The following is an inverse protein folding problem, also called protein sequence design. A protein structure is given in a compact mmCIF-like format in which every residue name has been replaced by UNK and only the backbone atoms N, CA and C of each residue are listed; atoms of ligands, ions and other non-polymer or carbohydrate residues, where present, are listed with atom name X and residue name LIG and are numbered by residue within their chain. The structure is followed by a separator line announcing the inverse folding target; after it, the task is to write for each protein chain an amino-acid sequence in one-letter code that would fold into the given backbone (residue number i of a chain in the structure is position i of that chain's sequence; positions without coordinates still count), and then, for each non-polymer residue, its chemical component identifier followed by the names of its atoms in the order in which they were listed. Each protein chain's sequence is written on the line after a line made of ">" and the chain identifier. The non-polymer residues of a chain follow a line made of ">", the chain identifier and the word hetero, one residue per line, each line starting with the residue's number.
data_IF_655050048199
#
_entry.id   IF_655050048199
#
_cell.length_a   1.000
_cell.length_b   1.000
_cell.length_c   1.000
_cell.angle_alpha   90.00
_cell.angle_beta   90.00
_cell.angle_gamma   90.00
#
_symmetry.space_group_name_H-M   'P 1'
#
loop_
_entity.id
_entity.type
_entity.pdbx_description
1 polymer ?
#
# COMPACT_ATOMS: atom_id res chain seq x y z
N UNK A 1 -29.01 -15.99 5.19
CA UNK A 1 -28.35 -16.09 6.21
C UNK A 1 -27.27 -14.75 5.97
N UNK A 2 -27.88 -13.37 6.80
CA UNK A 2 -26.41 -12.27 6.97
C UNK A 2 -25.55 -12.41 7.85
N UNK A 3 -24.80 -12.67 7.45
CA UNK A 3 -23.58 -12.38 8.68
C UNK A 3 -23.05 -11.20 8.65
N UNK A 4 -23.31 -10.70 10.14
CA UNK A 4 -23.36 -9.70 10.59
C UNK A 4 -21.48 -9.04 10.32
N UNK A 5 -21.15 -8.24 9.37
CA UNK A 5 -19.95 -7.65 9.14
C UNK A 5 -19.93 -6.52 10.30
N UNK A 6 -19.34 -7.01 11.53
CA UNK A 6 -19.30 -5.87 12.79
C UNK A 6 -17.79 -5.45 11.99
N UNK A 7 -17.86 -4.08 11.81
CA UNK A 7 -16.55 -3.07 11.09
C UNK A 7 -16.36 -3.17 12.55
N UNK A 8 -15.06 -3.47 12.75
CA UNK A 8 -14.13 -2.66 13.69
C UNK A 8 -13.54 -1.89 13.41
N UNK A 9 -14.51 -0.42 13.54
CA UNK A 9 -14.00 0.99 13.52
C UNK A 9 -13.92 1.25 15.18
N UNK A 10 -12.10 0.97 15.66
CA UNK A 10 -11.27 1.62 16.64
C UNK A 10 -11.07 2.44 16.46
N UNK A 11 -12.20 3.34 17.06
CA UNK A 11 -11.52 4.96 17.24
C UNK A 11 -9.75 5.18 17.98
N UNK A 12 -9.65 5.64 16.67
CA UNK A 12 -8.69 6.66 17.38
C UNK A 12 -9.54 7.86 16.97
N UNK A 13 -10.21 8.65 18.11
CA UNK A 13 -10.72 9.61 17.94
C UNK A 13 -10.28 10.02 19.60
N UNK A 14 -9.20 11.07 19.71
CA UNK A 14 -8.84 11.48 20.79
C UNK A 14 -7.43 12.05 21.05
N UNK A 15 -6.74 13.40 20.42
CA UNK A 15 -6.00 14.26 20.84
C UNK A 15 -5.35 15.00 19.35
N UNK A 16 -6.57 15.90 19.23
CA UNK A 16 -5.84 16.50 18.36
C UNK A 16 -6.45 18.09 19.26
N UNK A 17 -5.41 18.27 20.10
CA UNK A 17 -5.11 19.68 20.28
C UNK A 17 -3.43 19.68 21.17
N UNK A 18 -2.63 19.97 20.37
CA UNK A 18 -1.70 20.66 21.12
C UNK A 18 -0.60 21.15 20.37
N UNK A 19 -0.05 22.69 19.65
CA UNK A 19 1.02 23.18 19.73
C UNK A 19 2.00 22.35 19.19
N UNK A 20 2.34 22.40 18.27
CA UNK A 20 3.85 21.30 17.63
C UNK A 20 5.04 20.85 18.86
N UNK A 21 4.71 20.72 19.04
CA UNK A 21 5.69 20.08 20.65
C UNK A 21 6.86 19.11 19.51
N UNK A 22 8.03 18.87 19.56
CA UNK A 22 8.79 17.61 19.36
C UNK A 22 8.09 16.84 20.12
N UNK A 23 8.11 15.46 19.61
CA UNK A 23 7.62 14.46 20.51
C UNK A 23 9.04 14.14 21.31
N UNK A 24 8.93 13.77 22.95
CA UNK A 24 9.67 13.71 23.69
C UNK A 24 10.50 12.00 23.10
N UNK A 25 11.70 11.75 23.95
CA UNK A 25 12.23 10.04 24.26
C UNK A 25 11.24 9.27 24.83
N UNK A 26 11.02 9.69 25.71
CA UNK A 26 9.98 9.43 26.57
C UNK A 26 8.60 9.25 25.89
N UNK A 27 8.36 9.75 25.11
CA UNK A 27 6.69 9.74 24.43
C UNK A 27 7.32 8.77 23.35
N UNK A 28 7.91 9.26 22.50
CA UNK A 28 8.77 7.49 21.79
C UNK A 28 8.09 6.83 21.90
N UNK A 29 8.91 6.68 23.50
CA UNK A 29 8.83 4.70 23.77
C UNK A 29 7.56 4.52 24.61
N UNK A 30 6.87 5.48 24.78
CA UNK A 30 6.11 4.85 25.34
C UNK A 30 4.60 4.45 23.93
N UNK A 31 5.11 5.54 22.77
CA UNK A 31 4.30 5.27 21.48
C UNK A 31 4.81 3.36 21.20
N UNK A 32 5.98 3.46 21.20
CA UNK A 32 6.58 2.16 20.10
C UNK A 32 5.88 1.10 21.39
N UNK A 33 6.16 1.13 22.86
CA UNK A 33 5.55 -0.29 23.46
C UNK A 33 3.77 -0.12 23.23
N UNK A 34 3.30 0.72 23.36
CA UNK A 34 1.49 1.13 23.07
C UNK A 34 1.67 -0.04 21.39
N UNK A 35 2.44 0.21 19.98
CA UNK A 35 2.33 -0.39 18.99
C UNK A 35 2.63 -1.87 19.31
N UNK A 36 3.31 -2.53 20.02
CA UNK A 36 4.09 -3.44 20.28
C UNK A 36 2.87 -4.22 21.10
N UNK A 37 1.78 -3.76 21.97
CA UNK A 37 0.83 -4.15 22.57
C UNK A 37 -0.28 -4.41 21.92
N UNK A 38 -0.45 -3.50 20.81
CA UNK A 38 -2.19 -3.56 20.52
C UNK A 38 -1.08 -4.36 19.42
N UNK A 39 -0.12 -4.63 18.40
CA UNK A 39 -0.02 -5.84 17.42
C UNK A 39 -0.24 -7.20 18.30
N UNK A 40 0.43 -7.39 19.61
CA UNK A 40 0.14 -8.52 20.59
C UNK A 40 -1.28 -8.88 20.55
N UNK A 41 -2.12 -7.61 20.86
CA UNK A 41 -3.39 -7.70 21.35
C UNK A 41 -4.11 -8.50 19.86
N UNK A 42 -3.74 -7.95 18.77
CA UNK A 42 -4.26 -7.85 17.66
C UNK A 42 -4.05 -9.85 16.71
N UNK A 43 -3.05 -10.30 17.19
CA UNK A 43 -2.42 -11.56 17.03
C UNK A 43 -3.03 -12.44 17.87
N UNK A 44 -3.36 -12.55 19.00
CA UNK A 44 -4.48 -13.03 19.81
C UNK A 44 -5.75 -12.97 19.07
N UNK A 45 -6.62 -12.33 18.75
CA UNK A 45 -7.80 -12.30 18.15
C UNK A 45 -7.35 -12.86 17.10
N UNK A 46 -6.45 -12.82 16.04
CA UNK A 46 -5.84 -13.31 15.01
C UNK A 46 -6.32 -15.11 15.22
N UNK A 47 -5.83 -15.33 16.22
CA UNK A 47 -5.40 -16.93 16.67
C UNK A 47 -6.86 -17.93 16.60
N UNK A 48 -8.12 -17.00 16.87
CA UNK A 48 -9.18 -17.34 16.96
C UNK A 48 -10.02 -17.44 15.64
N UNK A 49 -9.35 -17.24 14.79
CA UNK A 49 -9.71 -17.46 13.43
C UNK A 49 -8.79 -18.42 12.51
N UNK A 50 -9.60 -19.48 11.77
CA UNK A 50 -9.24 -20.44 10.75
C UNK A 50 -8.84 -19.83 9.49
N UNK A 51 -8.24 -20.64 8.90
CA UNK A 51 -7.64 -21.18 7.49
C UNK A 51 -7.27 -19.37 6.94
N UNK A 52 -7.35 -19.06 6.19
CA UNK A 52 -7.04 -17.82 5.31
C UNK A 52 -7.42 -16.87 5.92
N UNK A 53 -8.77 -16.84 6.36
CA UNK A 53 -9.03 -15.80 7.20
C UNK A 53 -8.08 -15.57 8.91
N UNK A 54 -7.47 -16.89 9.23
CA UNK A 54 -6.60 -16.00 10.07
C UNK A 54 -5.12 -15.72 9.77
N UNK A 55 -4.96 -16.39 8.00
CA UNK A 55 -3.55 -15.58 7.65
C UNK A 55 -3.88 -13.86 7.30
N UNK A 56 -5.00 -13.65 6.88
CA UNK A 56 -5.43 -12.24 6.46
C UNK A 56 -5.02 -11.31 7.76
N UNK A 57 -6.14 -11.94 8.52
CA UNK A 57 -5.74 -11.08 10.12
C UNK A 57 -4.34 -10.88 10.81
N UNK A 58 -3.61 -11.96 10.66
CA UNK A 58 -2.00 -11.87 10.75
C UNK A 58 -1.25 -10.67 9.68
N UNK A 59 -1.85 -10.85 8.43
CA UNK A 59 -1.13 -9.76 7.93
C UNK A 59 -1.61 -8.37 8.11
N UNK A 60 -3.12 -8.08 8.33
CA UNK A 60 -3.58 -6.82 8.43
C UNK A 60 -3.07 -6.21 9.88
N UNK A 61 -2.71 -7.28 11.11
CA UNK A 61 -1.92 -6.94 12.44
C UNK A 61 -0.52 -6.58 11.66
N UNK A 62 0.16 -7.13 10.94
CA UNK A 62 1.64 -6.86 11.08
C UNK A 62 1.94 -6.15 10.39
N UNK A 63 1.13 -5.37 9.10
CA UNK A 63 0.79 -4.34 8.42
C UNK A 63 0.45 -3.26 9.01
N UNK A 64 -0.59 -3.42 10.07
CA UNK A 64 -0.68 -2.27 11.12
C UNK A 64 0.52 -1.49 11.59
N UNK A 65 0.99 -2.58 12.52
CA UNK A 65 2.51 -2.41 13.66
C UNK A 65 3.13 -1.81 12.70
N UNK A 66 4.01 -2.36 11.16
CA UNK A 66 4.83 -1.60 10.41
C UNK A 66 4.59 -0.31 9.91
N UNK A 67 3.16 0.13 9.62
CA UNK A 67 2.73 1.35 9.39
C UNK A 67 3.11 2.59 10.92
N UNK A 68 2.41 1.74 11.77
CA UNK A 68 2.51 2.61 13.06
C UNK A 68 3.79 3.11 13.17
N UNK A 69 4.97 1.88 13.03
CA UNK A 69 6.45 2.31 13.31
C UNK A 69 6.99 3.29 12.66
N UNK A 70 6.22 3.60 11.13
CA UNK A 70 7.08 3.95 10.51
C UNK A 70 6.73 5.83 10.58
N UNK A 71 4.79 5.80 10.97
CA UNK A 71 4.48 7.18 10.80
C UNK A 71 4.92 8.03 12.46
N UNK A 72 5.28 6.67 13.56
CA UNK A 72 5.68 7.18 15.06
C UNK A 72 7.16 7.73 14.35
N UNK A 73 8.69 7.26 13.87
CA UNK A 73 9.76 7.92 13.48
C UNK A 73 9.32 9.15 12.74
N UNK A 74 8.34 8.79 11.69
CA UNK A 74 8.16 10.56 10.85
C UNK A 74 7.59 11.65 11.60
N UNK A 75 7.19 10.63 12.94
CA UNK A 75 6.36 12.39 13.91
C UNK A 75 8.11 12.32 14.82
N UNK A 76 8.53 11.26 15.32
CA UNK A 76 9.71 12.14 16.38
C UNK A 76 10.96 12.37 15.35
N UNK A 77 10.94 12.20 14.27
CA UNK A 77 12.18 12.84 13.63
C UNK A 77 11.70 12.82 12.00
N UNK A 78 11.07 14.34 12.10
CA UNK A 78 10.14 14.26 10.61
C UNK A 78 11.28 14.42 9.73
N UNK A 79 11.35 14.27 8.68
CA UNK A 79 11.92 14.08 7.59
C UNK A 79 11.12 13.75 6.02
N UNK A 80 11.70 14.43 5.40
CA UNK A 80 11.50 13.43 3.68
C UNK A 80 11.40 12.07 3.27
N UNK A 81 13.00 11.67 4.34
CA UNK A 81 12.96 10.19 4.14
C UNK A 81 11.80 9.56 5.25
N UNK A 82 11.53 9.99 5.90
CA UNK A 82 11.45 8.94 7.16
C UNK A 82 9.44 9.02 6.49
N UNK A 83 8.89 10.48 6.06
CA UNK A 83 7.75 10.37 5.74
C UNK A 83 6.94 9.57 4.39
N UNK A 84 8.41 9.51 3.15
CA UNK A 84 8.55 8.49 2.51
C UNK A 84 8.77 7.10 2.73
N UNK A 85 9.15 6.68 4.05
CA UNK A 85 9.07 5.23 4.79
C UNK A 85 7.94 5.00 5.00
N UNK A 86 7.31 5.90 5.96
CA UNK A 86 5.80 5.45 6.22
C UNK A 86 4.50 5.44 5.14
N UNK A 87 4.74 5.96 3.68
CA UNK A 87 3.89 6.08 3.03
C UNK A 87 4.54 4.40 2.28
N UNK A 88 5.72 4.00 2.31
CA UNK A 88 6.07 2.61 1.40
C UNK A 88 5.90 1.59 2.46
N UNK A 89 5.49 1.93 3.69
CA UNK A 89 5.09 1.06 4.72
C UNK A 89 3.81 0.85 4.38
N UNK A 90 2.88 1.82 4.34
CA UNK A 90 1.53 1.28 4.16
C UNK A 90 1.06 0.71 2.33
N UNK A 91 2.08 1.16 2.00
CA UNK A 91 1.86 0.21 0.02
C UNK A 91 1.99 -0.92 0.20
N UNK A 92 3.62 -1.35 0.95
CA UNK A 92 3.10 -2.53 1.34
C UNK A 92 2.84 -3.67 2.50
N UNK A 93 2.13 -2.96 3.51
CA UNK A 93 1.41 -3.39 4.40
C UNK A 93 -0.08 -3.82 3.77
N UNK A 94 -0.41 -2.86 2.72
CA UNK A 94 -1.85 -3.00 1.85
C UNK A 94 -1.66 -4.08 0.68
N UNK A 95 -0.81 -3.86 0.34
CA UNK A 95 0.08 -5.44 -0.83
C UNK A 95 0.05 -6.57 -0.01
N UNK A 96 0.25 -6.94 0.77
CA UNK A 96 0.47 -8.03 2.03
C UNK A 96 -1.03 -8.77 2.04
N UNK A 97 -1.98 -7.64 2.21
CA UNK A 97 -3.20 -8.13 2.93
C UNK A 97 -3.88 -8.13 1.58
N UNK A 98 -3.83 -7.78 0.69
CA UNK A 98 -4.42 -8.08 -1.21
C UNK A 98 -4.11 -9.54 -1.42
N UNK A 99 -2.80 -9.48 -0.88
CA UNK A 99 -1.89 -10.42 -1.37
C UNK A 99 -2.72 -11.74 -0.99
N UNK A 100 -2.95 -11.87 0.42
CA UNK A 100 -2.91 -13.01 1.00
C UNK A 100 -4.79 -13.30 1.03
N UNK A 101 -5.54 -12.06 0.61
CA UNK A 101 -6.69 -12.16 -0.44
C UNK A 101 -6.97 -13.24 -1.03
N UNK A 102 -6.20 -12.93 -2.02
CA UNK A 102 -6.57 -13.71 -3.71
C UNK A 102 -5.90 -15.29 -3.13
N UNK A 103 -5.80 -15.66 -1.88
CA UNK A 103 -5.34 -17.01 -1.60
C UNK A 103 -7.05 -17.95 -1.45
N UNK A 104 -8.22 -17.05 -1.59
CA UNK A 104 -9.24 -17.17 -1.74
C UNK A 104 -9.65 -17.66 -2.98
N UNK A 105 -9.28 -17.48 -3.57
CA UNK A 105 -9.39 -17.85 -5.70
C UNK A 105 -8.56 -18.91 -6.06
N UNK A 106 -9.00 -19.67 -6.89
CA UNK A 106 -7.82 -20.36 -7.38
C UNK A 106 -7.82 -20.20 -9.19
N UNK A 107 -7.08 -21.12 -9.69
CA UNK A 107 -6.50 -20.72 -11.28
C UNK A 107 -6.53 -19.53 -11.65
N UNK A 108 -7.15 -19.02 -13.12
CA UNK A 108 -6.86 -17.84 -13.55
C UNK A 108 -7.29 -16.46 -12.19
N UNK A 109 -8.73 -16.97 -11.88
CA UNK A 109 -8.86 -15.81 -11.06
C UNK A 109 -8.23 -15.00 -9.95
N UNK A 110 -7.34 -16.05 -9.21
CA UNK A 110 -6.14 -16.06 -8.19
C UNK A 110 -4.78 -15.60 -8.93
N UNK A 111 -4.75 -15.60 -9.98
CA UNK A 111 -3.46 -14.94 -10.88
C UNK A 111 -4.10 -13.66 -10.97
N UNK A 112 -5.46 -13.40 -11.87
CA UNK A 112 -5.34 -12.11 -12.00
C UNK A 112 -5.57 -10.95 -10.66
N UNK A 113 -6.39 -11.47 -9.75
CA UNK A 113 -6.40 -11.29 -8.33
C UNK A 113 -4.97 -10.65 -7.75
N UNK A 114 -3.78 -11.39 -7.78
CA UNK A 114 -2.58 -11.29 -7.33
C UNK A 114 -1.62 -9.93 -8.52
N UNK A 115 -2.06 -10.08 -9.71
CA UNK A 115 -1.69 -9.42 -10.42
C UNK A 115 -2.15 -7.73 -10.51
N UNK A 116 -3.63 -7.92 -9.86
CA UNK A 116 -4.15 -6.40 -9.76
C UNK A 116 -3.13 -6.09 -8.44
N UNK A 117 -3.42 -6.82 -7.18
CA UNK A 117 -2.58 -6.64 -5.86
C UNK A 117 -1.29 -5.98 -6.28
N UNK A 118 -0.55 -6.31 -7.26
CA UNK A 118 0.72 -5.95 -7.63
C UNK A 118 1.10 -4.76 -8.21
N UNK A 119 0.24 -4.53 -9.38
CA UNK A 119 -0.87 -2.85 -10.02
C UNK A 119 -0.89 -2.06 -9.01
N UNK A 120 -1.93 -2.40 -8.14
CA UNK A 120 -1.75 -1.15 -6.83
C UNK A 120 -0.63 -0.76 -6.31
N UNK A 121 -0.02 -1.83 -5.47
CA UNK A 121 0.95 -1.90 -4.76
C UNK A 121 1.89 -1.07 -5.62
N UNK A 122 2.11 -1.03 -6.89
CA UNK A 122 3.12 -0.46 -7.91
C UNK A 122 2.83 0.80 -7.95
N UNK A 123 1.63 1.44 -8.15
CA UNK A 123 0.73 2.88 -8.06
C UNK A 123 1.03 3.42 -6.85
N UNK A 124 1.01 3.11 -5.73
CA UNK A 124 1.11 3.58 -4.32
C UNK A 124 2.46 3.94 -4.24
N UNK A 125 3.33 2.78 -4.37
CA UNK A 125 4.87 3.22 -4.70
C UNK A 125 5.42 4.45 -5.11
N UNK A 126 5.25 4.44 -6.48
CA UNK A 126 5.18 5.27 -7.13
C UNK A 126 4.51 6.74 -6.84
N UNK A 127 3.17 6.73 -6.36
CA UNK A 127 3.16 8.19 -5.95
C UNK A 127 4.07 8.76 -4.70
N UNK A 128 4.25 7.61 -3.76
CA UNK A 128 4.77 8.20 -3.07
C UNK A 128 6.34 8.54 -3.28
N UNK A 129 7.02 8.15 -4.60
CA UNK A 129 7.96 8.47 -5.10
C UNK A 129 7.93 10.21 -5.43
N UNK A 130 6.72 10.28 -6.52
CA UNK A 130 6.11 11.68 -6.74
C UNK A 130 5.69 12.43 -5.58
N UNK A 131 5.39 11.94 -4.43
CA UNK A 131 5.45 13.12 -3.25
C UNK A 131 6.55 13.28 -2.44
N UNK A 132 7.61 12.55 -2.52
CA UNK A 132 9.01 12.77 -2.25
C UNK A 132 9.93 13.56 -3.19
N UNK A 133 9.78 13.61 -4.43
CA UNK A 133 10.20 14.05 -5.36
C UNK A 133 9.62 15.99 -5.37
N UNK A 134 8.24 15.52 -4.79
CA UNK A 134 7.36 17.31 -4.40
C UNK A 134 8.38 17.89 -3.08
N UNK A 135 8.51 17.19 -2.29
CA UNK A 135 8.98 17.47 -1.22
C UNK A 135 10.73 17.69 -1.37
N UNK A 136 11.48 17.36 -2.05
CA UNK A 136 12.61 17.91 -2.02
C UNK A 136 13.35 19.47 -2.31
N UNK A 137 14.01 19.93 -1.48
CA UNK A 137 14.21 21.31 -1.80
C UNK A 137 14.79 21.57 -3.39
N UNK A 138 14.85 22.48 -3.95
CA UNK A 138 14.80 23.37 -5.53
C UNK A 138 15.45 24.38 -5.03
N UNK A 139 16.45 24.90 -6.10
CA UNK A 139 16.73 26.63 -5.82
C UNK A 139 15.72 27.53 -7.06
N UNK A 140 14.95 26.85 -7.56
CA UNK A 140 13.52 27.38 -8.18
C UNK A 140 12.75 26.73 -8.59
N UNK A 141 11.28 27.21 -8.70
CA UNK A 141 10.11 26.79 -8.75
C UNK A 141 10.40 26.09 -10.31
N UNK A 142 11.20 26.77 -11.59
CA UNK A 142 11.22 25.85 -12.70
C UNK A 142 12.37 24.34 -12.39
N UNK A 143 13.49 24.55 -11.37
CA UNK A 143 13.86 23.14 -11.26
C UNK A 143 12.60 22.23 -10.11
N UNK A 144 12.12 22.38 -9.53
CA UNK A 144 11.09 22.14 -9.28
C UNK A 144 10.38 20.96 -9.58
N UNK A 145 10.00 22.36 -10.92
CA UNK A 145 8.90 21.22 -11.63
C UNK A 145 9.49 20.53 -12.49
N UNK A 146 10.47 20.55 -12.90
CA UNK A 146 11.15 19.97 -13.77
C UNK A 146 11.59 18.56 -13.03
N UNK A 147 12.04 18.47 -11.68
CA UNK A 147 12.41 16.99 -10.74
C UNK A 147 10.71 16.79 -10.69
N UNK A 148 9.87 17.33 -10.38
CA UNK A 148 8.31 16.71 -10.05
C UNK A 148 8.04 15.99 -11.06
N UNK A 149 8.00 16.26 -12.54
CA UNK A 149 7.92 16.18 -14.25
C UNK A 149 8.09 15.02 -13.97
N UNK A 150 9.73 14.95 -14.22
CA UNK A 150 10.65 13.59 -14.23
C UNK A 150 10.13 12.57 -13.33
N UNK A 151 10.31 12.48 -12.27
CA UNK A 151 9.23 11.49 -11.44
C UNK A 151 7.62 11.00 -11.36
N UNK A 152 6.85 12.16 -12.31
CA UNK A 152 5.52 12.00 -12.98
C UNK A 152 6.03 11.14 -14.03
N UNK A 153 6.49 11.09 -15.03
CA UNK A 153 6.67 10.46 -16.07
C UNK A 153 7.32 8.82 -15.81
N UNK A 154 8.43 8.85 -14.84
CA UNK A 154 8.70 7.50 -14.59
C UNK A 154 7.26 6.84 -13.51
N UNK A 155 6.75 7.66 -13.02
CA UNK A 155 5.92 6.51 -12.32
C UNK A 155 4.59 6.36 -13.65
N UNK A 156 4.64 6.65 -14.46
CA UNK A 156 3.64 6.97 -15.07
C UNK A 156 4.24 5.42 -15.64
N UNK A 157 5.01 5.35 -16.51
CA UNK A 157 5.71 4.11 -17.11
C UNK A 157 5.46 3.22 -16.15
N UNK A 158 6.16 2.74 -15.17
CA UNK A 158 5.78 1.91 -14.48
C UNK A 158 4.44 1.65 -13.64
N UNK A 159 3.63 2.54 -13.62
CA UNK A 159 2.40 2.22 -13.70
C UNK A 159 1.54 1.46 -14.82
N UNK A 160 1.68 2.04 -15.79
CA UNK A 160 1.11 1.74 -17.21
C UNK A 160 1.83 -0.27 -16.98
N UNK A 161 3.47 0.10 -17.11
CA UNK A 161 3.32 -1.58 -16.73
C UNK A 161 2.79 -2.49 -16.30
N UNK A 162 3.06 -2.30 -15.03
CA UNK A 162 2.22 -2.92 -13.92
C UNK A 162 0.82 -3.18 -14.49
N UNK A 163 -0.20 -2.34 -14.67
CA UNK A 163 -1.51 -2.23 -15.51
C UNK A 163 -1.74 -3.11 -16.41
N UNK A 164 -0.91 -3.12 -17.00
CA UNK A 164 -0.89 -4.11 -18.35
C UNK A 164 -0.57 -5.36 -18.15
N UNK A 165 0.70 -5.29 -17.04
CA UNK A 165 0.44 -6.91 -16.90
C UNK A 165 -0.86 -7.82 -15.39
N UNK A 166 -1.38 -6.72 -15.16
CA UNK A 166 -2.53 -7.29 -14.76
C UNK A 166 -3.68 -7.32 -15.53
N UNK A 167 -3.92 -6.30 -17.05
CA UNK A 167 -4.84 -6.65 -17.92
C UNK A 167 -4.69 -7.74 -18.91
N UNK A 168 -3.38 -7.87 -18.97
CA UNK A 168 -3.06 -9.27 -19.95
C UNK A 168 -3.46 -10.54 -19.38
N UNK A 169 -3.43 -10.83 -17.78
CA UNK A 169 -3.43 -11.70 -17.31
C UNK A 169 -4.96 -11.84 -16.94
N UNK A 170 -5.92 -10.78 -17.07
CA UNK A 170 -7.08 -11.07 -17.61
C UNK A 170 -7.49 -12.30 -18.56
N UNK A 171 -6.84 -11.44 -19.78
CA UNK A 171 -7.01 -12.03 -20.57
C UNK A 171 -6.51 -13.65 -21.16
N UNK A 172 -5.72 -13.87 -20.02
CA UNK A 172 -5.51 -15.24 -20.10
C UNK A 172 -6.56 -16.43 -20.35
N UNK A 173 -7.81 -16.00 -19.63
CA UNK A 173 -8.94 -16.81 -19.69
C UNK A 173 -9.67 -16.65 -21.05
N UNK A 174 -9.29 -16.15 -22.00
CA UNK A 174 -10.19 -16.16 -22.93
C UNK A 174 -9.20 -17.20 -24.17
N UNK A 175 -9.49 -17.50 -25.23
CA UNK A 175 -8.80 -18.56 -26.27
C UNK A 175 -9.13 -17.66 -27.89
N UNK A 176 -8.24 -18.43 -28.81
CA UNK A 176 -7.98 -17.61 -30.13
C UNK A 176 -8.58 -16.10 -30.48
N UNK A 177 -9.31 -15.57 -31.76
CA UNK A 177 -8.92 -14.33 -31.51
C UNK A 177 -9.13 -13.12 -30.84
N UNK A 178 -10.71 -13.60 -29.75
CA UNK A 178 -10.47 -12.94 -29.03
C UNK A 178 -9.50 -12.88 -27.52
N UNK A 179 -8.71 -13.82 -27.23
CA UNK A 179 -7.56 -13.18 -26.27
C UNK A 179 -6.55 -12.69 -26.92
N UNK A 180 -6.28 -12.71 -28.20
CA UNK A 180 -5.54 -11.81 -29.80
C UNK A 180 -5.87 -10.34 -29.47
N UNK A 181 -6.86 -10.27 -29.39
CA UNK A 181 -7.65 -8.69 -29.26
C UNK A 181 -7.37 -8.17 -27.66
N UNK A 182 -7.55 -8.67 -26.93
CA UNK A 182 -7.84 -8.37 -25.86
C UNK A 182 -6.50 -8.14 -25.16
N UNK A 183 -5.71 -8.67 -25.27
CA UNK A 183 -4.05 -8.34 -25.45
C UNK A 183 -3.32 -7.21 -26.44
N UNK A 184 -4.00 -7.04 -28.11
CA UNK A 184 -3.60 -5.80 -28.36
C UNK A 184 -4.34 -4.72 -27.53
N UNK A 185 -5.69 -4.74 -27.05
CA UNK A 185 -6.14 -3.81 -26.93
C UNK A 185 -5.79 -2.95 -25.45
N UNK A 186 -5.29 -4.39 -24.31
CA UNK A 186 -4.54 -3.86 -23.38
C UNK A 186 -2.94 -2.92 -23.36
N UNK A 187 -2.48 -3.60 -24.83
CA UNK A 187 -1.09 -2.83 -25.01
C UNK A 187 -1.64 -1.57 -25.31
N UNK A 188 -2.44 -1.24 -26.57
CA UNK A 188 -3.19 0.45 -26.57
C UNK A 188 -3.48 1.46 -25.32
N UNK A 189 -4.07 0.41 -24.73
CA UNK A 189 -4.41 1.14 -23.57
C UNK A 189 -3.09 1.80 -22.57
N UNK A 190 -2.69 0.62 -22.31
CA UNK A 190 -1.05 1.05 -21.10
C UNK A 190 0.06 1.49 -21.99
N UNK A 191 0.36 1.82 -23.48
CA UNK A 191 0.76 2.76 -24.26
C UNK A 191 2.47 1.44 -24.10
N UNK A 192 1.99 -0.01 -24.69
CA UNK A 192 3.08 -0.52 -24.82
C UNK A 192 3.24 -1.35 -26.32
N UNK A 193 4.30 -1.79 -26.80
CA UNK A 193 4.45 -2.10 -28.56
C UNK A 193 4.81 -3.37 -28.28
#
# INVERSE_FOLDING_TARGET
>A
MQIARTLIASVVAGLMATSAMAMTDAEHKAAKEKISADYKAAKTTCDALKANAKDICMKEAKGAEDVAKAELEAQYKPSDKATNKARMARADADYAVAKEKCDDLTGNAKDVCVKDAKAAHTTAKENAKVAKAAAKPADSAAEKGAQVAEARKDATAEKNEANYKAAKERCDAMSGDAKSKCVDDAKRMYGQS
#
